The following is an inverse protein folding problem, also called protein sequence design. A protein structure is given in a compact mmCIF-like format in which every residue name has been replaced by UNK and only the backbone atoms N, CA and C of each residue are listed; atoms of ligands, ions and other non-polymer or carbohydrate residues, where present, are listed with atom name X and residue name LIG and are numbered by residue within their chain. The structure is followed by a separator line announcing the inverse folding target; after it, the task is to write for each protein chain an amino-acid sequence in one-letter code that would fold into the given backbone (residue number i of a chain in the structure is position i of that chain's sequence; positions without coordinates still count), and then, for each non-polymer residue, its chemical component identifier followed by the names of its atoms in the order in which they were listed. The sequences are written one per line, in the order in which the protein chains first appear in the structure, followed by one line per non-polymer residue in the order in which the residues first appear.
data_IF_992571072684
#
_entry.id   IF_992571072684
#
_cell.length_a   1.000
_cell.length_b   1.000
_cell.length_c   1.000
_cell.angle_alpha   90.00
_cell.angle_beta   90.00
_cell.angle_gamma   90.00
#
_symmetry.space_group_name_H-M   'P 1'
#
loop_
_entity.id
_entity.type
_entity.pdbx_description
1 polymer ?
#
# COMPACT_ATOMS: atom_id res chain seq x y z
N UNK A 1 -49.85 -31.49 -1.93
CA UNK A 1 -48.80 -30.81 -0.54
C UNK A 1 -47.99 -30.90 -0.44
N UNK A 2 -46.98 -32.35 -0.34
CA UNK A 2 -45.96 -32.71 0.10
C UNK A 2 -44.69 -31.82 -0.43
N UNK A 3 -44.62 -31.64 -1.69
CA UNK A 3 -43.49 -31.37 -2.68
C UNK A 3 -42.85 -29.84 -2.64
N UNK A 4 -43.87 -29.02 -1.93
CA UNK A 4 -43.73 -27.84 -1.26
C UNK A 4 -42.97 -27.14 -0.20
N UNK A 5 -42.94 -28.33 0.55
CA UNK A 5 -42.59 -28.25 1.68
C UNK A 5 -41.42 -28.30 1.61
N UNK A 6 -40.30 -29.50 0.78
CA UNK A 6 -39.02 -30.03 1.05
C UNK A 6 -38.57 -28.64 0.21
N UNK A 7 -38.86 -28.30 -0.91
CA UNK A 7 -38.24 -27.32 -1.82
C UNK A 7 -37.97 -25.70 -0.40
N UNK A 8 -38.83 -25.74 0.25
CA UNK A 8 -39.05 -24.34 1.24
C UNK A 8 -37.84 -24.71 2.55
N UNK A 9 -37.85 -26.14 2.74
CA UNK A 9 -36.71 -26.50 4.05
C UNK A 9 -35.74 -26.84 2.81
N UNK A 10 -35.30 -26.90 1.80
CA UNK A 10 -33.89 -27.01 0.84
C UNK A 10 -33.30 -25.57 0.84
N UNK A 11 -34.49 -24.52 0.31
CA UNK A 11 -34.04 -23.31 0.41
C UNK A 11 -33.42 -22.20 1.34
N UNK A 12 -34.35 -22.74 2.67
CA UNK A 12 -34.15 -22.85 3.99
C UNK A 12 -32.66 -22.81 4.73
N UNK A 13 -32.14 -24.20 4.43
CA UNK A 13 -30.82 -25.39 4.78
C UNK A 13 -30.21 -24.29 3.92
N UNK A 14 -30.20 -24.27 2.77
CA UNK A 14 -29.32 -23.69 1.79
C UNK A 14 -28.77 -22.40 2.08
N UNK A 15 -30.13 -21.36 3.00
CA UNK A 15 -29.61 -20.04 3.24
C UNK A 15 -29.19 -20.44 4.79
N UNK A 16 -29.14 -20.88 5.87
CA UNK A 16 -28.45 -21.18 6.70
C UNK A 16 -26.94 -21.69 6.25
N UNK A 17 -26.82 -22.61 5.76
CA UNK A 17 -25.75 -22.98 5.31
C UNK A 17 -24.75 -21.83 4.51
N UNK A 18 -25.15 -21.45 3.60
CA UNK A 18 -24.70 -20.00 3.21
C UNK A 18 -24.35 -18.86 4.39
N UNK A 19 -25.22 -18.84 5.52
CA UNK A 19 -24.70 -17.82 6.28
C UNK A 19 -24.04 -17.51 7.37
N UNK A 20 -23.91 -19.77 7.62
CA UNK A 20 -22.86 -19.95 8.10
C UNK A 20 -21.59 -19.87 7.82
N UNK A 21 -20.99 -19.97 6.32
CA UNK A 21 -20.10 -19.86 5.60
C UNK A 21 -19.82 -18.42 5.45
N UNK A 22 -20.27 -17.61 5.33
CA UNK A 22 -19.94 -16.04 5.86
C UNK A 22 -19.16 -15.89 7.22
N UNK A 23 -19.86 -16.47 8.04
CA UNK A 23 -19.54 -15.78 9.20
C UNK A 23 -18.27 -16.63 10.03
N UNK A 24 -17.51 -17.54 9.20
CA UNK A 24 -16.29 -18.52 9.79
C UNK A 24 -15.04 -17.76 8.77
N UNK A 25 -14.32 -17.08 9.89
CA UNK A 25 -12.90 -16.12 9.44
C UNK A 25 -12.22 -17.78 9.14
N UNK A 26 -11.29 -17.65 8.14
CA UNK A 26 -10.58 -18.33 7.45
C UNK A 26 -9.49 -18.75 8.68
N UNK A 27 -9.43 -20.21 9.33
CA UNK A 27 -8.22 -20.66 10.09
C UNK A 27 -7.09 -20.09 9.71
N UNK A 28 -6.03 -19.46 10.35
CA UNK A 28 -4.69 -18.73 10.20
C UNK A 28 -3.99 -20.10 9.18
N UNK A 29 -3.51 -21.12 9.50
CA UNK A 29 -3.17 -22.03 8.72
C UNK A 29 -3.70 -22.01 7.24
N UNK A 30 -5.32 -22.41 6.82
CA UNK A 30 -6.26 -22.23 5.37
C UNK A 30 -5.15 -21.51 4.93
N UNK A 31 -4.99 -19.85 5.25
CA UNK A 31 -4.51 -18.41 4.29
C UNK A 31 -3.17 -18.64 4.54
N UNK A 32 -2.73 -19.13 4.88
CA UNK A 32 -1.01 -19.72 4.78
C UNK A 32 -0.71 -20.25 3.59
N UNK A 33 -1.77 -21.88 3.82
CA UNK A 33 -1.34 -22.30 2.85
C UNK A 33 -2.22 -22.15 1.56
N UNK A 34 -2.88 -20.92 1.43
CA UNK A 34 -3.49 -20.78 -0.07
C UNK A 34 -2.44 -19.82 -0.35
N UNK A 35 -1.79 -18.80 0.82
CA UNK A 35 -1.01 -17.60 -0.27
C UNK A 35 0.11 -18.58 -0.63
N UNK A 36 0.63 -19.95 0.08
CA UNK A 36 1.73 -20.54 -0.70
C UNK A 36 1.69 -21.27 -1.90
N UNK A 37 0.31 -21.55 -2.05
CA UNK A 37 -0.30 -22.11 -3.16
C UNK A 37 -0.16 -21.42 -4.32
N UNK A 38 -0.29 -19.99 -3.97
CA UNK A 38 -0.11 -18.80 -5.45
C UNK A 38 1.31 -18.65 -5.95
N UNK A 39 2.22 -19.14 -6.66
CA UNK A 39 3.80 -19.00 -6.39
C UNK A 39 3.88 -17.67 -7.17
N UNK A 40 2.83 -16.68 -7.85
CA UNK A 40 3.18 -15.74 -7.97
C UNK A 40 3.06 -14.52 -6.69
N UNK A 41 2.26 -15.07 -5.53
CA UNK A 41 1.94 -13.94 -4.29
C UNK A 41 3.75 -14.85 -3.99
N UNK A 42 4.27 -16.00 -3.41
CA UNK A 42 5.18 -16.11 -2.96
C UNK A 42 6.34 -15.46 -3.45
N UNK A 43 6.35 -15.19 -4.73
CA UNK A 43 7.41 -14.69 -5.67
C UNK A 43 7.60 -12.93 -5.16
N UNK A 44 6.25 -12.66 -5.58
CA UNK A 44 6.06 -11.08 -4.83
C UNK A 44 6.40 -10.72 -3.60
N UNK A 45 6.54 -12.06 -2.42
CA UNK A 45 6.92 -11.52 -1.52
C UNK A 45 8.28 -12.19 -1.13
N UNK A 46 8.73 -12.66 -1.50
CA UNK A 46 10.39 -12.88 -1.99
C UNK A 46 10.95 -11.95 -2.48
N UNK A 47 10.97 -11.16 -3.53
CA UNK A 47 11.15 -9.73 -3.85
C UNK A 47 10.81 -8.84 -3.11
N UNK A 48 9.45 -8.39 -2.45
CA UNK A 48 9.46 -7.36 -1.37
C UNK A 48 10.80 -7.60 -0.60
N UNK A 49 10.99 -9.00 0.04
CA UNK A 49 11.81 -9.20 1.17
C UNK A 49 13.22 -9.29 0.74
N UNK A 50 13.48 -9.56 -0.03
CA UNK A 50 15.00 -8.94 -0.56
C UNK A 50 14.98 -7.64 -0.77
N UNK A 51 14.18 -6.84 -1.23
CA UNK A 51 14.05 -5.04 -1.45
C UNK A 51 14.37 -4.85 -0.40
N UNK A 52 13.75 -4.92 1.15
CA UNK A 52 13.81 -4.55 2.09
C UNK A 52 15.19 -5.17 3.06
N UNK A 53 15.39 -6.53 2.52
CA UNK A 53 16.52 -6.89 2.98
C UNK A 53 18.39 -5.96 2.66
N UNK A 54 17.79 -5.44 0.81
CA UNK A 54 18.86 -4.69 0.87
C UNK A 54 18.73 -2.83 1.30
N UNK A 55 17.77 -2.81 1.33
CA UNK A 55 17.41 -1.45 2.01
C UNK A 55 18.12 -1.46 3.64
N UNK A 56 18.13 -2.32 4.32
CA UNK A 56 18.92 -2.44 5.33
C UNK A 56 20.21 -2.49 5.69
N UNK A 57 20.89 -3.80 4.49
CA UNK A 57 21.96 -3.91 4.12
C UNK A 57 22.82 -2.98 3.48
N UNK A 58 22.00 -1.95 3.43
CA UNK A 58 22.33 -0.36 2.29
C UNK A 58 23.84 0.18 2.52
N UNK A 59 23.44 0.07 4.18
CA UNK A 59 25.22 0.83 4.51
C UNK A 59 26.77 -0.20 4.52
N UNK A 60 26.04 -1.82 4.35
CA UNK A 60 26.95 -3.00 4.57
C UNK A 60 27.49 -3.12 3.13
N UNK A 61 26.50 -2.89 2.16
CA UNK A 61 26.99 -3.61 0.67
C UNK A 61 27.07 -2.69 -0.37
N UNK A 62 27.08 -1.44 0.13
CA UNK A 62 27.88 0.16 -0.73
C UNK A 62 29.02 0.00 -0.65
N UNK A 63 29.72 -0.47 -1.76
CA UNK A 63 30.91 -0.09 -1.97
C UNK A 63 31.68 1.48 -1.67
N UNK A 64 30.83 2.42 -2.34
CA UNK A 64 31.23 3.74 -1.71
C UNK A 64 29.86 4.91 -1.48
N UNK A 65 30.13 5.91 -0.34
CA UNK A 65 29.36 6.85 -0.13
C UNK A 65 28.12 7.03 -1.05
N UNK A 66 27.01 7.43 -0.62
CA UNK A 66 25.91 7.42 -1.51
C UNK A 66 26.43 9.42 -2.29
N UNK A 67 26.66 10.19 -1.53
CA UNK A 67 27.30 11.70 -1.47
C UNK A 67 28.58 11.86 -2.10
N UNK A 68 29.39 10.74 -2.48
CA UNK A 68 30.95 10.59 -2.31
C UNK A 68 30.67 11.52 -3.87
N UNK A 69 31.48 12.79 -4.26
CA UNK A 69 32.03 12.42 -5.79
C UNK A 69 32.88 12.00 -6.17
N UNK A 70 33.35 11.16 -7.28
CA UNK A 70 34.87 10.85 -7.71
C UNK A 70 34.89 12.07 -9.15
N UNK A 71 35.90 12.46 -9.01
CA UNK A 71 36.33 13.38 -10.15
C UNK A 71 36.52 12.53 -11.36
N UNK A 72 36.62 12.95 -12.39
CA UNK A 72 37.11 12.32 -13.61
C UNK A 72 35.69 11.72 -14.00
N UNK A 73 35.16 10.86 -12.97
CA UNK A 73 33.90 9.48 -13.76
C UNK A 73 32.48 10.71 -14.33
N UNK A 74 32.11 11.64 -14.27
CA UNK A 74 30.96 12.17 -14.63
C UNK A 74 30.12 11.72 -15.62
N UNK A 75 29.14 11.10 -15.68
CA UNK A 75 28.15 10.54 -16.45
C UNK A 75 28.44 9.42 -17.46
N UNK A 76 29.76 8.59 -16.54
CA UNK A 76 30.33 7.46 -17.14
C UNK A 76 29.71 6.04 -16.98
N UNK A 77 29.60 5.11 -18.03
CA UNK A 77 28.22 4.19 -18.45
C UNK A 77 29.01 3.02 -16.98
N UNK A 78 27.99 1.96 -17.00
CA UNK A 78 28.37 0.90 -15.94
C UNK A 78 30.01 0.09 -16.66
N UNK A 79 30.46 -0.28 -15.15
CA UNK A 79 32.00 -0.30 -15.47
C UNK A 79 32.38 -1.24 -13.98
N UNK A 80 33.96 -1.89 -14.41
CA UNK A 80 33.99 -2.73 -12.89
C UNK A 80 34.27 -1.45 -11.82
N UNK A 81 34.55 -0.54 -11.65
CA UNK A 81 34.44 0.05 -10.72
C UNK A 81 33.45 0.76 -10.57
N UNK A 82 32.40 1.05 -11.63
CA UNK A 82 31.15 1.70 -10.79
C UNK A 82 29.85 0.78 -11.38
N UNK A 83 29.84 0.17 -10.73
CA UNK A 83 28.79 -1.33 -11.30
C UNK A 83 27.77 -1.00 -12.54
N UNK A 84 26.89 0.27 -11.48
CA UNK A 84 25.94 0.95 -12.27
C UNK A 84 26.03 1.95 -12.91
N UNK A 85 27.57 2.26 -12.98
CA UNK A 85 27.61 3.62 -13.58
C UNK A 85 27.48 5.03 -12.62
N UNK A 86 28.44 6.32 -13.02
CA UNK A 86 28.28 7.48 -12.65
C UNK A 86 27.27 8.19 -12.86
N UNK A 87 26.59 9.25 -11.69
CA UNK A 87 25.94 10.54 -12.37
C UNK A 87 26.54 11.63 -12.65
N UNK A 88 25.55 12.28 -13.20
CA UNK A 88 25.98 14.17 -13.21
C UNK A 88 27.14 14.58 -12.32
N UNK A 89 26.41 14.36 -11.45
CA UNK A 89 27.53 14.73 -9.93
C UNK A 89 28.73 13.56 -9.59
N UNK A 90 29.09 12.80 -10.98
CA UNK A 90 30.35 11.60 -10.45
C UNK A 90 30.06 11.10 -9.16
N UNK A 91 28.75 11.01 -8.56
CA UNK A 91 28.24 10.02 -7.75
C UNK A 91 27.89 8.42 -8.43
N UNK A 92 28.18 7.57 -7.01
CA UNK A 92 27.78 6.26 -7.80
C UNK A 92 26.90 5.74 -7.78
N UNK A 93 25.77 5.33 -9.20
CA UNK A 93 24.43 4.73 -8.76
C UNK A 93 24.18 3.68 -8.28
N UNK A 94 25.30 2.77 -8.17
CA UNK A 94 24.67 1.50 -7.13
C UNK A 94 24.75 1.56 -5.87
N UNK A 95 25.22 2.72 -5.57
CA UNK A 95 25.52 3.09 -4.11
C UNK A 95 24.17 3.63 -3.85
N UNK A 96 23.62 4.69 -4.70
CA UNK A 96 23.00 5.62 -4.70
C UNK A 96 21.21 4.46 -4.90
N UNK A 97 20.86 3.73 -5.60
CA UNK A 97 20.05 3.01 -6.16
C UNK A 97 19.67 2.13 -4.44
N UNK A 98 20.41 1.35 -3.66
CA UNK A 98 20.38 1.36 -2.74
C UNK A 98 20.02 1.39 -1.90
N UNK A 99 20.92 2.99 -1.65
CA UNK A 99 20.58 3.71 -0.17
C UNK A 99 18.80 4.25 -0.45
N UNK A 100 19.09 4.67 -1.89
CA UNK A 100 17.33 5.16 -2.67
C UNK A 100 16.03 4.25 -2.43
N UNK A 101 16.49 2.94 -2.35
CA UNK A 101 15.50 1.75 -2.16
C UNK A 101 15.26 1.79 -0.35
N UNK A 102 16.47 2.08 0.34
CA UNK A 102 15.78 2.62 2.09
C UNK A 102 14.60 3.97 2.00
N UNK A 103 15.18 4.81 1.47
CA UNK A 103 14.65 6.07 1.31
C UNK A 103 12.98 6.20 0.84
N UNK A 104 12.69 5.20 -0.47
CA UNK A 104 11.34 5.54 -1.01
C UNK A 104 11.02 3.77 -0.03
N UNK A 105 11.26 3.01 -0.22
CA UNK A 105 10.12 1.84 0.59
C UNK A 105 9.80 2.24 2.14
N UNK A 106 10.85 3.32 3.07
CA UNK A 106 10.77 3.86 4.45
C UNK A 106 9.15 4.97 3.75
N UNK A 107 9.55 5.81 3.16
CA UNK A 107 8.41 6.97 2.63
C UNK A 107 6.80 5.94 2.52
N UNK A 108 7.01 4.85 1.34
CA UNK A 108 5.64 4.57 1.04
C UNK A 108 5.20 3.32 1.96
N UNK A 109 5.94 2.92 2.97
CA UNK A 109 5.72 2.38 4.40
C UNK A 109 4.72 3.13 5.46
N UNK A 110 5.50 4.74 5.56
CA UNK A 110 4.83 5.11 7.13
C UNK A 110 3.70 6.15 6.18
N UNK A 111 3.86 6.44 5.13
CA UNK A 111 2.70 7.23 4.39
C UNK A 111 1.38 6.06 4.31
N UNK A 112 1.84 4.72 4.02
CA UNK A 112 0.68 3.42 4.21
C UNK A 112 -0.25 3.79 5.55
N UNK A 113 0.98 3.79 6.45
CA UNK A 113 0.34 3.47 7.76
C UNK A 113 -0.20 4.88 8.23
N UNK A 114 -0.08 6.31 7.87
CA UNK A 114 -0.81 7.22 8.21
C UNK A 114 -1.99 7.02 7.19
N UNK A 115 -2.38 6.56 6.04
CA UNK A 115 -3.51 6.17 4.90
C UNK A 115 -4.59 5.26 5.78
N UNK A 116 -3.80 4.63 6.33
CA UNK A 116 -4.88 3.05 7.05
C UNK A 116 -4.95 3.59 8.11
N UNK A 117 -4.65 3.82 9.03
CA UNK A 117 -4.72 4.73 10.29
C UNK A 117 -5.88 6.02 10.30
N UNK A 118 -5.59 6.98 9.83
CA UNK A 118 -6.45 8.01 9.36
C UNK A 118 -8.25 7.04 7.97
N UNK A 119 -7.82 6.42 7.79
CA UNK A 119 -8.88 5.59 6.74
C UNK A 119 -9.94 4.49 7.61
N UNK A 120 -9.22 3.97 8.21
CA UNK A 120 -9.58 2.90 9.59
C UNK A 120 -10.56 3.57 10.30
N UNK A 121 -9.38 4.55 10.96
CA UNK A 121 -10.57 5.41 12.15
C UNK A 121 -11.90 6.06 11.26
N UNK A 122 -11.57 6.86 10.40
CA UNK A 122 -12.83 7.29 9.76
C UNK A 122 -13.83 6.48 9.08
N UNK A 123 -13.55 5.73 8.18
CA UNK A 123 -14.31 4.64 8.03
C UNK A 123 -15.15 3.68 8.58
N UNK A 124 -14.32 3.63 9.73
CA UNK A 124 -15.11 2.93 10.91
C UNK A 124 -15.79 3.15 12.00
N UNK A 125 -15.58 4.68 12.07
CA UNK A 125 -16.57 5.83 12.73
C UNK A 125 -18.01 6.30 11.93
N UNK A 126 -17.81 6.67 10.68
CA UNK A 126 -18.89 6.89 9.69
C UNK A 126 -19.47 5.48 9.33
N UNK A 127 -18.89 4.19 9.33
CA UNK A 127 -19.75 2.79 8.82
C UNK A 127 -20.84 2.60 10.45
N UNK A 128 -20.24 2.84 11.86
CA UNK A 128 -20.71 1.90 12.72
C UNK A 128 -22.08 3.07 13.00
N UNK A 129 -21.33 4.69 13.70
CA UNK A 129 -22.33 5.53 13.80
C UNK A 129 -23.39 5.95 12.86
N UNK A 130 -22.97 6.15 11.43
CA UNK A 130 -24.29 6.91 10.59
C UNK A 130 -24.85 7.50 10.58
N UNK A 131 -25.96 8.06 10.24
CA UNK A 131 -26.06 9.05 10.00
C UNK A 131 -25.67 10.44 9.73
N UNK A 132 -25.97 11.47 10.87
CA UNK A 132 -25.11 12.99 10.24
C UNK A 132 -23.44 12.39 10.54
N UNK A 133 -23.05 11.79 11.30
CA UNK A 133 -21.75 11.49 11.80
C UNK A 133 -21.28 11.01 10.12
N UNK A 134 -21.95 9.98 9.66
CA UNK A 134 -21.40 9.52 8.44
C UNK A 134 -21.31 10.51 6.84
N UNK A 135 -22.74 10.91 7.13
CA UNK A 135 -22.85 12.35 6.33
C UNK A 135 -21.85 13.33 6.35
N UNK A 136 -21.15 13.21 7.23
CA UNK A 136 -20.24 14.91 7.41
C UNK A 136 -19.00 14.23 6.69
N UNK A 137 -18.63 13.02 7.76
CA UNK A 137 -17.34 12.15 7.01
C UNK A 137 -17.04 11.86 5.74
N UNK A 138 -18.32 11.40 4.81
CA UNK A 138 -18.46 10.92 3.75
C UNK A 138 -18.23 12.44 2.73
N UNK A 139 -19.02 13.53 3.10
CA UNK A 139 -18.96 14.69 2.19
C UNK A 139 -17.74 15.17 2.01
N UNK A 140 -17.00 15.28 3.25
CA UNK A 140 -15.19 15.37 3.06
C UNK A 140 -14.46 14.44 2.02
N UNK A 141 -14.86 13.74 2.44
CA UNK A 141 -14.74 12.04 1.88
C UNK A 141 -14.43 12.04 0.26
N UNK A 142 -15.47 12.94 0.15
CA UNK A 142 -16.58 12.90 -1.97
C UNK A 142 -15.68 14.36 -2.42
N UNK A 143 -15.51 15.50 -1.47
CA UNK A 143 -14.58 16.39 -2.01
C UNK A 143 -13.32 16.20 -2.14
N UNK A 144 -12.53 15.67 -1.47
CA UNK A 144 -11.39 15.25 -1.70
C UNK A 144 -11.39 14.65 -3.43
N UNK A 145 -11.83 13.14 -3.06
CA UNK A 145 -12.14 12.36 -4.31
C UNK A 145 -12.69 13.36 -5.48
N UNK A 146 -13.00 14.37 -5.12
CA UNK A 146 -13.38 14.92 -6.67
C UNK A 146 -12.29 15.46 -7.24
N UNK A 147 -11.30 15.92 -6.62
CA UNK A 147 -10.25 16.34 -7.28
C UNK A 147 -9.16 15.26 -7.57
N UNK A 148 -8.44 15.39 -9.04
CA UNK A 148 -7.46 14.51 -9.33
C UNK A 148 -6.60 14.36 -8.58
N UNK A 149 -6.36 12.80 -7.99
CA UNK A 149 -5.08 12.65 -6.61
C UNK A 149 -4.00 13.50 -7.27
N UNK A 150 -3.22 13.10 -8.28
CA UNK A 150 -2.03 13.85 -8.89
C UNK A 150 -1.82 15.40 -8.71
N UNK A 151 -3.14 16.49 -8.47
CA UNK A 151 -3.27 17.78 -8.81
C UNK A 151 -3.25 17.72 -7.73
N UNK A 152 -3.68 17.21 -6.14
CA UNK A 152 -4.30 17.56 -4.79
C UNK A 152 -3.08 17.69 -4.14
N UNK A 153 -2.01 16.11 -4.70
CA UNK A 153 -0.60 16.26 -4.25
C UNK A 153 0.86 17.61 -4.52
N UNK A 154 0.12 17.66 -5.45
CA UNK A 154 1.63 18.71 -6.09
C UNK A 154 1.32 20.21 -5.36
N UNK A 155 -0.46 20.30 -5.43
CA UNK A 155 -0.92 21.53 -4.68
C UNK A 155 -0.37 21.36 -3.07
N UNK A 156 -0.65 20.14 -2.77
CA UNK A 156 -0.43 20.19 -1.26
C UNK A 156 1.26 20.35 -0.97
N UNK A 157 1.84 19.62 -2.04
CA UNK A 157 3.29 19.62 -1.76
C UNK A 157 3.83 20.88 -2.03
N UNK A 158 3.37 21.45 -2.97
CA UNK A 158 3.72 22.72 -3.24
C UNK A 158 3.81 23.90 -2.59
N UNK A 159 2.95 24.24 -0.87
CA UNK A 159 2.89 24.77 0.14
C UNK A 159 4.08 24.17 1.19
N UNK A 160 4.18 23.37 1.03
CA UNK A 160 5.94 23.23 2.35
C UNK A 160 7.04 23.25 1.50
N UNK A 161 8.09 23.66 2.12
CA UNK A 161 9.62 23.16 1.77
C UNK A 161 9.37 21.42 1.32
N UNK A 162 10.12 21.56 0.28
CA UNK A 162 10.22 19.81 -0.37
C UNK A 162 11.16 19.20 0.83
N UNK A 163 11.11 18.43 1.49
CA UNK A 163 11.52 17.07 2.08
C UNK A 163 10.92 15.55 2.61
N UNK A 164 11.92 15.01 2.95
CA UNK A 164 10.92 12.90 3.15
C UNK A 164 9.84 13.60 3.96
N UNK A 165 9.66 14.24 4.88
CA UNK A 165 8.98 14.10 6.29
C UNK A 165 7.49 14.83 5.46
N UNK A 166 7.64 16.25 4.39
CA UNK A 166 6.53 16.54 3.95
C UNK A 166 5.80 15.47 2.84
N UNK A 167 6.98 14.81 2.42
CA UNK A 167 6.57 13.99 1.30
C UNK A 167 5.69 12.95 2.24
N UNK A 168 5.97 11.94 3.13
CA UNK A 168 5.29 11.09 3.79
C UNK A 168 3.89 12.13 4.29
N UNK A 169 3.86 12.80 4.81
CA UNK A 169 2.96 13.75 5.32
C UNK A 169 1.69 13.73 4.39
N UNK A 170 2.31 14.65 3.48
CA UNK A 170 1.40 15.20 1.77
C UNK A 170 0.65 13.87 1.44
N UNK A 171 1.32 13.02 1.25
CA UNK A 171 0.89 11.68 0.73
C UNK A 171 -0.08 11.04 1.74
N UNK A 172 0.19 10.48 2.72
CA UNK A 172 -0.86 10.05 3.86
C UNK A 172 -2.19 10.94 4.26
N UNK A 173 -1.83 12.09 4.08
CA UNK A 173 -2.99 12.86 4.84
C UNK A 173 -3.68 13.55 3.38
N UNK A 174 -3.38 13.11 2.15
CA UNK A 174 -4.30 13.53 1.03
C UNK A 174 -4.90 12.34 0.41
N UNK A 175 -4.35 11.13 1.04
CA UNK A 175 -4.83 9.45 0.11
C UNK A 175 -5.96 8.52 1.15
N UNK A 176 -6.27 8.81 2.52
CA UNK A 176 -6.89 8.45 3.32
C UNK A 176 -8.21 7.84 2.46
N UNK A 177 -8.71 8.52 1.87
CA UNK A 177 -10.18 8.95 1.60
C UNK A 177 -10.76 7.76 0.64
N UNK A 178 -9.93 6.85 -0.16
CA UNK A 178 -9.94 5.65 -0.46
C UNK A 178 -10.33 4.34 1.00
N UNK A 179 -9.72 4.43 1.60
CA UNK A 179 -8.92 3.65 2.64
C UNK A 179 -10.56 3.84 3.04
N UNK A 180 -10.97 5.13 3.87
CA UNK A 180 -12.04 5.02 4.56
C UNK A 180 -13.19 4.55 4.24
N UNK A 181 -13.43 5.28 2.99
CA UNK A 181 -14.99 5.06 1.89
C UNK A 181 -14.63 2.57 1.75
N UNK A 182 -13.77 2.18 1.90
CA UNK A 182 -13.60 0.63 1.71
C UNK A 182 -14.10 -0.22 3.44
N UNK A 183 -13.46 1.19 4.52
CA UNK A 183 -14.15 0.24 5.52
C UNK A 183 -14.87 0.75 6.25
N UNK A 184 -15.77 1.73 5.39
CA UNK A 184 -16.99 2.35 5.96
C UNK A 184 -18.03 1.05 5.16
N UNK A 185 -17.82 1.07 3.98
CA UNK A 185 -18.75 -0.24 3.50
C UNK A 185 -18.49 -1.47 4.36
N UNK A 186 -17.79 -2.19 4.78
CA UNK A 186 -17.35 -3.26 5.41
C UNK A 186 -18.22 -2.95 6.57
N UNK A 187 -17.88 -1.68 7.62
CA UNK A 187 -18.55 -1.59 8.68
C UNK A 187 -20.23 -1.78 8.50
N UNK A 188 -20.53 -1.13 7.29
CA UNK A 188 -22.21 -0.67 7.40
C UNK A 188 -22.72 -2.42 6.93
N UNK A 189 -21.77 -3.18 6.82
CA UNK A 189 -22.30 -4.43 6.15
C UNK A 189 -22.25 -5.30 7.22
N UNK A 190 -21.28 -4.84 8.03
CA UNK A 190 -21.05 -6.09 9.10
C UNK A 190 -21.85 -5.65 10.68
N UNK A 191 -22.42 -4.41 10.12
CA UNK A 191 -23.02 -3.88 11.53
C UNK A 191 -24.74 -4.73 11.73
N UNK A 192 -24.96 -4.87 10.73
CA UNK A 192 -26.36 -5.47 10.56
C UNK A 192 -26.38 -6.81 10.86
N UNK A 193 -25.29 -7.62 10.95
CA UNK A 193 -25.30 -9.35 10.65
C UNK A 193 -25.68 -9.51 12.59
N UNK A 194 -26.65 -11.17 12.39
CA UNK A 194 -26.57 -11.14 13.62
C UNK A 194 -26.18 -11.28 14.97
N UNK A 195 -24.73 -11.51 14.59
CA UNK A 195 -23.72 -11.99 16.07
C UNK A 195 -23.41 -10.06 16.50
N UNK A 196 -23.75 -9.36 15.70
CA UNK A 196 -23.57 -8.07 16.01
C UNK A 196 -24.71 -7.76 17.17
N UNK A 197 -25.61 -8.13 16.40
CA UNK A 197 -27.35 -7.64 17.11
C UNK A 197 -27.18 -8.38 18.32
N UNK A 198 -26.74 -9.68 18.38
CA UNK A 198 -26.78 -10.47 19.99
C UNK A 198 -26.09 -9.78 20.73
N UNK A 199 -24.70 -9.32 20.43
CA UNK A 199 -23.71 -8.53 20.95
C UNK A 199 -24.99 -7.40 21.85
N UNK A 200 -24.88 -6.57 20.81
CA UNK A 200 -26.59 -5.21 21.28
C UNK A 200 -26.81 -6.02 22.34
N UNK A 201 -27.79 -7.35 22.17
CA UNK A 201 -28.89 -7.56 23.15
C UNK A 201 -28.12 -7.68 24.42
N UNK A 202 -27.19 -8.29 24.52
CA UNK A 202 -26.64 -8.68 26.12
C UNK A 202 -25.59 -7.46 26.54
N UNK A 203 -26.10 -6.36 25.91
CA UNK A 203 -25.40 -4.92 26.74
C UNK A 203 -24.12 -4.83 26.19
N UNK A 204 -23.82 -5.03 24.92
CA UNK A 204 -22.03 -4.78 24.46
C UNK A 204 -22.18 -2.96 24.30
N UNK A 205 -21.10 -2.32 24.88
CA UNK A 205 -21.01 -0.97 24.16
C UNK A 205 -20.15 -1.00 22.61
N UNK A 206 -20.58 -0.01 22.46
CA UNK A 206 -20.28 0.68 20.92
C UNK A 206 -18.66 0.33 20.68
N UNK A 207 -17.89 0.91 22.07
CA UNK A 207 -16.70 0.53 21.70
C UNK A 207 -16.16 -0.82 21.55
N UNK A 208 -16.61 -2.25 22.87
CA UNK A 208 -16.38 -2.97 22.79
C UNK A 208 -17.10 -3.73 21.14
N UNK A 209 -18.23 -3.12 20.47
CA UNK A 209 -18.68 -3.89 19.51
C UNK A 209 -17.45 -3.57 17.86
N UNK A 210 -17.01 -2.48 18.19
CA UNK A 210 -16.47 -1.99 17.09
C UNK A 210 -15.06 -2.48 17.50
N UNK A 211 -14.40 -2.84 18.38
CA UNK A 211 -13.31 -3.42 18.92
C UNK A 211 -13.24 -4.82 19.12
N UNK A 212 -13.91 -5.33 19.56
CA UNK A 212 -14.43 -7.55 19.34
C UNK A 212 -14.86 -7.95 18.38
N UNK A 213 -15.45 -7.38 17.58
CA UNK A 213 -16.78 -7.79 16.56
C UNK A 213 -16.19 -7.16 15.29
N UNK A 214 -16.30 -5.82 15.18
CA UNK A 214 -15.92 -5.05 13.18
C UNK A 214 -14.95 -5.52 12.79
N UNK A 215 -14.12 -4.82 13.75
CA UNK A 215 -12.63 -4.32 13.75
C UNK A 215 -11.96 -5.76 13.02
N UNK A 216 -11.79 -6.77 14.44
CA UNK A 216 -11.39 -8.41 13.68
C UNK A 216 -12.02 -9.09 12.60
N UNK A 217 -13.25 -8.17 11.94
CA UNK A 217 -13.65 -8.79 10.69
C UNK A 217 -13.21 -8.14 9.73
N UNK A 218 -13.02 -7.06 9.63
CA UNK A 218 -12.76 -6.45 8.67
C UNK A 218 -11.02 -6.05 8.51
N UNK A 219 -10.18 -6.93 9.51
CA UNK A 219 -8.95 -6.68 9.62
C UNK A 219 -7.93 -7.43 8.30
N UNK A 220 -8.86 -8.32 8.18
CA UNK A 220 -8.03 -8.76 6.50
C UNK A 220 -8.53 -8.04 5.16
N UNK A 221 -9.52 -7.25 5.30
CA UNK A 221 -9.74 -6.21 4.17
C UNK A 221 -9.10 -5.21 4.23
N UNK A 222 -8.64 -4.44 5.48
CA UNK A 222 -7.63 -3.68 5.37
C UNK A 222 -5.81 -4.05 5.69
N UNK A 223 -5.81 -5.27 5.45
CA UNK A 223 -3.94 -5.86 5.23
C UNK A 223 -4.22 -5.85 4.25
N UNK A 224 -5.23 -6.22 3.05
CA UNK A 224 -5.08 -6.22 1.77
C UNK A 224 -4.58 -5.25 0.84
N UNK A 225 -5.74 -4.49 1.30
CA UNK A 225 -5.69 -2.86 1.01
C UNK A 225 -4.57 -2.19 1.38
N UNK A 226 -3.95 -2.44 2.20
CA UNK A 226 -2.39 -1.57 2.45
C UNK A 226 -1.40 -2.46 2.19
N UNK A 227 -1.33 -3.67 1.55
CA UNK A 227 -0.64 -3.83 0.60
C UNK A 227 -0.36 -3.70 -1.20
N UNK A 228 -1.99 -3.31 -1.16
CA UNK A 228 -2.15 -2.52 -2.36
C UNK A 228 -1.33 -0.50 -2.63
N UNK A 229 -1.72 -0.40 -1.26
CA UNK A 229 -1.04 0.78 -1.04
C UNK A 229 0.12 1.13 -0.96
N UNK A 230 0.79 -0.07 -0.35
CA UNK A 230 2.11 0.27 -0.25
C UNK A 230 2.54 0.40 -1.78
N UNK A 231 2.20 -0.44 -2.49
CA UNK A 231 2.65 -0.16 -4.60
C UNK A 231 2.90 1.28 -4.78
N UNK A 232 1.18 1.57 -4.30
CA UNK A 232 0.55 3.10 -5.09
C UNK A 232 1.40 4.38 -4.48
N UNK A 233 1.71 4.12 -2.80
CA UNK A 233 2.33 5.46 -2.22
C UNK A 233 3.74 5.22 -2.37
N UNK A 234 5.07 4.43 -3.26
CA UNK A 234 5.86 4.44 -3.64
C UNK A 234 5.83 5.32 -5.02
N UNK A 235 4.85 4.89 -6.27
CA UNK A 235 4.63 5.52 -7.14
C UNK A 235 4.26 6.77 -7.09
N UNK A 236 3.57 7.29 -5.76
CA UNK A 236 3.44 8.79 -5.65
C UNK A 236 4.62 9.55 -5.30
N UNK A 237 5.43 8.84 -4.02
CA UNK A 237 6.98 9.26 -3.87
C UNK A 237 7.63 10.03 -4.82
N UNK A 238 7.47 9.01 -5.70
CA UNK A 238 8.45 8.86 -7.34
C UNK A 238 7.88 9.92 -7.84
N UNK A 239 6.88 10.02 -7.83
CA UNK A 239 6.08 10.96 -8.93
C UNK A 239 6.46 12.68 -8.28
N UNK A 240 6.48 12.70 -7.33
CA UNK A 240 6.25 13.97 -6.17
C UNK A 240 8.06 14.27 -6.72
N UNK A 241 8.95 13.25 -6.45
CA UNK A 241 10.25 13.30 -5.84
C UNK A 241 11.07 13.75 -7.89
N UNK A 242 10.62 13.27 -8.70
CA UNK A 242 10.75 13.15 -10.30
C UNK A 242 10.17 14.72 -10.37
N UNK A 243 8.98 14.91 -10.01
CA UNK A 243 9.02 16.75 -9.80
C UNK A 243 9.41 17.72 -9.46
N UNK A 244 10.54 17.21 -8.76
CA UNK A 244 11.14 18.05 -7.88
C UNK A 244 10.39 18.66 -6.12
N UNK A 245 9.30 18.14 -6.40
CA UNK A 245 8.39 18.27 -5.02
C UNK A 245 8.64 17.31 -3.54
N UNK A 246 9.43 16.01 -3.78
CA UNK A 246 9.75 15.00 -2.82
C UNK A 246 11.02 15.24 -2.39
N UNK A 247 11.82 14.03 -1.81
CA UNK A 247 13.24 13.98 -1.58
C UNK A 247 13.40 14.66 -1.94
N UNK A 248 14.71 15.63 -1.52
CA UNK A 248 15.81 16.68 -1.85
C UNK A 248 17.52 16.02 -1.99
N UNK A 249 17.68 16.36 -3.04
CA UNK A 249 19.56 15.88 -2.76
C UNK A 249 19.86 16.82 -1.80
N UNK A 250 20.83 16.12 -1.14
CA UNK A 250 21.81 15.11 -1.66
C UNK A 250 21.18 13.40 -1.47
N UNK A 251 20.23 13.64 -0.42
CA UNK A 251 19.41 12.15 -0.36
C UNK A 251 18.75 11.39 -1.16
N UNK A 252 19.64 10.48 -1.94
CA UNK A 252 18.83 9.49 -2.66
C UNK A 252 17.37 9.27 -2.76
N UNK A 253 16.67 9.32 -3.55
CA UNK A 253 15.17 8.34 -3.93
C UNK A 253 15.35 7.90 -4.84
N UNK A 254 14.46 6.68 -5.45
CA UNK A 254 14.46 6.35 -6.50
C UNK A 254 13.39 7.56 -7.70
N UNK A 255 13.28 8.15 -7.14
CA UNK A 255 12.53 9.68 -8.04
C UNK A 255 12.94 10.47 -8.42
N UNK A 256 13.53 10.89 -7.11
CA UNK A 256 14.83 12.04 -7.54
C UNK A 256 15.80 11.16 -8.66
N UNK A 257 16.30 10.35 -8.41
CA UNK A 257 17.26 9.95 -9.53
C UNK A 257 17.09 9.39 -10.86
N UNK A 258 15.75 9.33 -11.34
CA UNK A 258 14.75 8.98 -12.38
C UNK A 258 14.71 10.86 -13.32
N UNK A 259 14.62 11.91 -12.20
CA UNK A 259 14.18 13.24 -12.61
C UNK A 259 15.44 13.44 -13.14
N UNK A 260 16.87 13.27 -12.39
CA UNK A 260 18.11 13.17 -12.91
C UNK A 260 18.78 12.69 -13.96
N UNK A 261 18.32 11.74 -13.90
CA UNK A 261 18.09 10.61 -15.21
C UNK A 261 17.93 10.90 -16.77
N UNK A 262 16.60 11.84 -16.01
CA UNK A 262 15.60 12.36 -17.30
C UNK A 262 16.76 13.31 -18.24
N UNK A 263 17.61 14.73 -17.57
CA UNK A 263 18.18 15.46 -18.01
C UNK A 263 19.40 14.90 -18.87
N UNK A 264 19.87 13.65 -18.63
CA UNK A 264 20.67 13.22 -19.23
C UNK A 264 21.01 11.90 -20.59
N UNK A 265 19.67 11.18 -20.19
CA UNK A 265 18.98 10.56 -20.97
C UNK A 265 19.41 10.86 -23.41
N UNK A 266 19.32 12.05 -23.42
CA UNK A 266 19.44 12.82 -24.61
C UNK A 266 21.31 12.67 -24.52
N UNK A 267 22.22 12.84 -23.53
CA UNK A 267 23.17 12.32 -23.61
C UNK A 267 24.22 10.97 -23.53
N UNK A 268 22.79 9.80 -23.58
CA UNK A 268 23.40 8.50 -23.89
C UNK A 268 23.43 7.74 -22.56
N UNK A 269 23.13 8.63 -21.59
CA UNK A 269 23.48 8.25 -20.24
C UNK A 269 22.18 7.37 -19.59
N UNK A 270 21.86 6.36 -20.18
CA UNK A 270 20.44 5.47 -20.27
C UNK A 270 20.33 4.47 -18.89
N UNK A 271 21.59 4.50 -18.27
CA UNK A 271 21.59 4.28 -17.25
C UNK A 271 21.03 4.38 -15.74
N UNK A 272 20.79 5.77 -15.77
CA UNK A 272 20.55 6.73 -14.84
C UNK A 272 18.92 6.65 -15.01
N UNK A 273 18.61 6.33 -15.61
CA UNK A 273 16.93 5.82 -15.94
C UNK A 273 16.37 5.02 -15.87
N UNK A 274 17.03 3.81 -16.70
CA UNK A 274 16.71 1.97 -16.43
C UNK A 274 16.96 1.83 -15.12
N UNK A 275 18.16 1.78 -14.40
CA UNK A 275 18.01 1.00 -12.72
C UNK A 275 17.13 1.47 -11.62
N UNK A 276 16.95 2.75 -11.65
CA UNK A 276 15.54 3.50 -10.78
C UNK A 276 13.97 3.05 -11.48
N UNK A 277 14.04 3.13 -12.41
CA UNK A 277 12.50 2.74 -12.94
C UNK A 277 12.40 1.15 -12.89
N UNK A 278 13.77 0.82 -13.23
CA UNK A 278 13.14 -1.35 -12.99
C UNK A 278 12.91 -1.29 -11.35
N UNK A 279 13.71 -0.98 -10.30
CA UNK A 279 13.46 -0.84 -9.28
C UNK A 279 12.06 0.02 -8.81
N UNK A 280 11.80 0.85 -9.22
CA UNK A 280 10.16 0.60 -8.86
C UNK A 280 9.30 -0.29 -9.42
N UNK A 281 9.62 -0.56 -10.90
CA UNK A 281 8.66 -1.53 -11.90
C UNK A 281 8.67 -2.36 -10.46
N UNK A 282 10.04 -3.07 -10.18
CA UNK A 282 10.10 -4.45 -9.50
C UNK A 282 8.81 -4.43 -8.20
N UNK A 283 9.88 -3.32 -7.49
CA UNK A 283 8.93 -3.14 -5.70
C UNK A 283 7.39 -2.98 -5.80
N UNK A 284 7.10 -2.30 -6.92
CA UNK A 284 5.12 -2.20 -7.56
C UNK A 284 4.89 -3.90 -7.84
N UNK A 285 5.29 -4.01 -8.66
CA UNK A 285 4.63 -5.37 -9.26
C UNK A 285 4.51 -6.58 -8.06
N UNK A 286 5.83 -6.37 -7.19
CA UNK A 286 5.91 -7.72 -6.10
C UNK A 286 4.99 -7.37 -4.93
N UNK A 287 4.82 -5.96 -4.98
CA UNK A 287 3.34 -6.06 -4.36
C UNK A 287 2.30 -6.17 -4.62
N UNK A 288 1.71 -5.65 -5.58
CA UNK A 288 0.75 -5.94 -6.24
C UNK A 288 0.08 -7.93 -6.12
N UNK A 289 1.11 -8.78 -6.64
CA UNK A 289 1.46 -9.86 -7.19
C UNK A 289 0.97 -10.54 -5.36
N UNK A 290 2.09 -10.08 -4.18
CA UNK A 290 1.46 -10.10 -2.84
C UNK A 290 0.17 -9.70 -2.66
N UNK A 291 -0.21 -8.62 -2.71
CA UNK A 291 -1.80 -8.48 -2.48
C UNK A 291 -2.95 -8.88 -3.42
N UNK A 292 -2.65 -9.26 -4.62
CA UNK A 292 -3.66 -10.06 -4.90
C UNK A 292 -3.50 -11.32 -4.65
N UNK A 293 -2.61 -12.40 -4.18
CA UNK A 293 -2.84 -13.28 -3.89
C UNK A 293 -3.14 -13.44 -1.97
N UNK A 294 -2.96 -12.45 -1.18
CA UNK A 294 -2.90 -12.47 0.00
C UNK A 294 -4.90 -12.11 -0.15
N UNK A 295 -5.35 -11.49 -0.91
CA UNK A 295 -7.08 -11.34 -0.93
C UNK A 295 -7.56 -12.88 -1.19
N UNK A 296 -6.46 -13.41 -2.18
CA UNK A 296 -7.31 -14.49 -2.59
C UNK A 296 -7.28 -15.89 -1.51
N UNK A 297 -6.02 -15.62 -1.08
CA UNK A 297 -6.04 -16.37 0.23
C UNK A 297 -7.17 -16.15 1.62
N UNK A 298 -7.82 -14.85 1.34
CA UNK A 298 -8.40 -14.34 2.65
C UNK A 298 -9.92 -14.41 1.94
N UNK A 299 -10.01 -14.83 0.90
CA UNK A 299 -11.41 -14.52 0.57
C UNK A 299 -12.34 -16.16 0.82
N UNK A 300 -13.30 -16.13 1.44
CA UNK A 300 -13.90 -17.45 2.09
C UNK A 300 -14.62 -17.91 0.53
N UNK A 301 -14.69 -17.22 -0.49
CA UNK A 301 -15.87 -17.67 -1.49
C UNK A 301 -14.96 -18.91 -2.53
N UNK A 302 -13.78 -18.85 -2.21
CA UNK A 302 -12.82 -19.72 -2.98
C UNK A 302 -12.94 -21.20 -2.73
N UNK A 303 -13.65 -20.95 -1.36
CA UNK A 303 -14.10 -22.66 -0.57
C UNK A 303 -14.68 -23.88 -1.52
N UNK A 304 -15.37 -23.37 -2.52
CA UNK A 304 -16.21 -24.48 -3.37
C UNK A 304 -15.09 -25.51 -4.60
N UNK A 305 -13.67 -24.97 -4.86
CA UNK A 305 -13.10 -25.78 -5.63
C UNK A 305 -12.05 -26.61 -5.16
#
# INVERSE_FOLDING_TARGET
MSQTTDASRRAFALSAEERGLAAAQPRRGVVLRRFRENKLAVAGLVVVLLMYGVALAAPLISRYDEKAQNPGFRSKPPSAQHWLGTDRNTRDVYARLIVGARVSLSVGFVAVLIIMTCGTALGAIAGFFGGWVDALIMRFTDILLSIPQILLLISAAALFKPSLTTTVVVIGLTSWPGAARLVRGQFLSLRNQEFVTAARAIGATPSQIIRRHLFPNTLAVIIVEATLWLSYAILLEAALSYLGLGVQIPTPSWGNMLQQGQTELLNGAWWLTLFPGMAIFLVVLAFNLMGDGLRDALDPRLRRR
#
